data_IF_632345420898
#
_entry.id   IF_632345420898
#
_cell.length_a   1.000
_cell.length_b   1.000
_cell.length_c   1.000
_cell.angle_alpha   90.00
_cell.angle_beta   90.00
_cell.angle_gamma   90.00
#
_symmetry.space_group_name_H-M   'P 1'
#
loop_
_entity.id
_entity.type
_entity.pdbx_description
1 polymer ?
#
# COMPACT_ATOMS: atom_id res chain seq x y z
N UNK A 1 17.87 -14.65 -7.63
CA UNK A 1 17.02 -13.18 -7.17
C UNK A 1 18.17 -12.70 -6.28
N UNK A 2 19.11 -11.66 -6.27
CA UNK A 2 19.98 -11.14 -5.10
C UNK A 2 19.35 -10.18 -4.30
N UNK A 3 18.15 -9.66 -4.49
CA UNK A 3 17.03 -8.97 -3.57
C UNK A 3 15.74 -8.65 -3.99
N UNK A 4 14.82 -7.64 -3.23
CA UNK A 4 13.77 -7.56 -4.18
C UNK A 4 14.10 -5.96 -3.89
N UNK A 5 13.07 -5.08 -4.66
CA UNK A 5 12.75 -3.70 -4.84
C UNK A 5 11.69 -3.19 -4.24
N UNK A 6 10.96 -3.08 -3.43
CA UNK A 6 9.52 -2.50 -3.20
C UNK A 6 9.53 -1.30 -3.23
N UNK A 7 8.04 -0.23 -4.13
CA UNK A 7 7.70 0.88 -3.98
C UNK A 7 6.93 0.78 -2.61
N UNK A 8 6.00 2.24 -2.43
CA UNK A 8 5.28 2.45 -1.16
C UNK A 8 4.03 1.21 -1.75
N UNK A 9 3.43 1.05 -0.79
CA UNK A 9 2.37 -0.01 -0.79
C UNK A 9 2.01 -0.96 0.17
N UNK A 10 1.22 -1.86 0.07
CA UNK A 10 0.98 -3.30 1.49
C UNK A 10 2.36 -4.14 1.32
N UNK A 11 3.00 -4.31 0.35
CA UNK A 11 4.48 -4.89 0.69
C UNK A 11 4.76 -4.13 1.02
N UNK A 12 5.64 -2.95 0.78
CA UNK A 12 6.60 -1.77 1.79
C UNK A 12 6.39 -2.40 3.22
N UNK A 13 4.68 -2.10 3.60
CA UNK A 13 4.61 -2.16 5.38
C UNK A 13 4.73 -3.74 5.59
N UNK A 14 4.37 -4.30 5.19
CA UNK A 14 4.56 -5.76 5.73
C UNK A 14 5.68 -6.00 5.83
N UNK A 15 6.56 -5.55 5.02
CA UNK A 15 8.41 -6.10 5.39
C UNK A 15 9.04 -5.10 6.11
N UNK A 16 8.73 -3.77 6.27
CA UNK A 16 9.27 -3.26 7.08
C UNK A 16 8.58 -1.83 7.97
N UNK A 17 7.36 -1.82 8.34
CA UNK A 17 6.56 -1.07 8.55
C UNK A 17 6.51 -0.02 8.10
N UNK A 18 7.29 0.33 6.97
CA UNK A 18 7.38 2.18 6.59
C UNK A 18 5.98 2.09 5.47
N UNK A 19 5.45 3.19 6.39
CA UNK A 19 3.63 3.63 6.13
C UNK A 19 4.65 4.53 5.30
N UNK A 20 4.36 4.68 3.30
CA UNK A 20 4.70 5.92 2.66
C UNK A 20 3.63 5.67 1.60
N UNK A 21 3.35 6.92 0.81
CA UNK A 21 2.51 7.11 -0.36
C UNK A 21 2.76 7.35 -1.69
N UNK A 22 2.92 6.53 -2.30
CA UNK A 22 2.77 6.75 -4.26
C UNK A 22 2.63 8.10 -4.67
N UNK A 23 3.79 9.07 -4.70
CA UNK A 23 3.50 10.55 -4.76
C UNK A 23 4.16 10.45 -6.04
N UNK A 24 4.41 11.66 -6.82
CA UNK A 24 6.13 12.16 -7.78
C UNK A 24 6.85 12.09 -7.20
N UNK A 25 7.56 11.84 -5.51
CA UNK A 25 8.45 11.40 -4.88
C UNK A 25 8.66 10.13 -4.91
N UNK A 26 9.77 9.08 -5.86
CA UNK A 26 10.51 8.04 -5.81
C UNK A 26 10.71 7.49 -3.96
N UNK A 27 9.93 6.54 -3.74
CA UNK A 27 10.43 5.86 -2.57
C UNK A 27 11.06 4.65 -2.83
N UNK A 28 12.34 4.10 -2.97
CA UNK A 28 12.16 2.31 -3.05
C UNK A 28 13.23 1.68 -2.33
N UNK A 29 12.38 0.56 -1.50
CA UNK A 29 13.33 -0.17 -0.65
C UNK A 29 13.71 -1.25 -1.16
N UNK A 30 14.45 -1.51 -0.68
CA UNK A 30 15.79 -2.40 -1.03
C UNK A 30 15.46 -3.55 0.34
N UNK A 31 15.63 -5.00 0.00
CA UNK A 31 15.55 -5.98 0.41
C UNK A 31 16.49 -6.76 0.19
N UNK A 32 17.98 -6.74 0.29
CA UNK A 32 18.56 -7.81 -0.18
C UNK A 32 19.17 -9.32 0.35
N UNK A 33 19.78 -10.30 0.03
CA UNK A 33 19.57 -11.42 0.46
C UNK A 33 20.54 -11.66 1.47
N UNK A 34 21.48 -11.14 1.52
CA UNK A 34 22.58 -10.97 2.26
C UNK A 34 23.52 -9.82 2.79
N UNK A 35 22.50 -8.92 3.41
CA UNK A 35 22.70 -7.57 4.18
C UNK A 35 21.46 -7.19 4.63
N UNK A 36 21.80 -6.00 5.46
CA UNK A 36 20.44 -4.86 5.64
C UNK A 36 19.84 -4.07 4.72
N UNK A 37 18.64 -3.80 4.85
CA UNK A 37 17.80 -3.40 3.99
C UNK A 37 18.40 -1.53 3.39
N UNK A 38 18.33 -1.54 2.33
CA UNK A 38 18.38 0.20 1.98
C UNK A 38 17.12 0.85 1.38
N UNK A 39 17.39 2.08 1.90
CA UNK A 39 15.95 2.89 1.74
C UNK A 39 16.16 3.97 1.00
N UNK A 40 16.04 4.33 -0.43
CA UNK A 40 15.56 5.51 -1.01
C UNK A 40 15.13 6.35 -0.71
N UNK A 41 14.78 7.36 -0.12
CA UNK A 41 13.53 8.35 0.49
C UNK A 41 13.58 9.86 0.37
N UNK A 42 12.46 10.41 0.37
CA UNK A 42 12.87 11.66 0.57
C UNK A 42 13.05 12.34 1.73
N UNK A 43 13.65 13.50 1.64
CA UNK A 43 14.15 13.93 3.42
C UNK A 43 13.43 14.38 4.44
N UNK A 44 11.92 14.98 3.63
CA UNK A 44 11.28 15.00 5.00
C UNK A 44 10.19 13.77 4.84
N UNK A 45 10.57 12.45 4.59
CA UNK A 45 10.12 10.95 5.48
C UNK A 45 11.00 10.29 5.74
N UNK A 46 12.43 10.85 6.29
CA UNK A 46 13.47 9.90 6.08
C UNK A 46 13.04 9.32 7.85
N UNK A 47 12.26 9.97 8.77
CA UNK A 47 12.16 9.74 9.90
C UNK A 47 10.99 8.46 9.80
N UNK A 48 10.79 8.04 9.03
CA UNK A 48 9.56 6.68 9.05
C UNK A 48 10.60 5.54 8.70
N UNK A 49 11.78 5.88 8.02
CA UNK A 49 12.97 4.61 8.11
C UNK A 49 13.41 4.52 9.34
N UNK A 50 13.66 5.46 10.29
CA UNK A 50 14.33 5.70 10.99
C UNK A 50 13.94 4.94 12.31
N UNK A 51 12.56 5.21 12.10
CA UNK A 51 11.44 4.79 13.11
C UNK A 51 11.34 3.09 13.27
N UNK A 52 11.42 2.79 11.71
CA UNK A 52 11.36 0.86 11.38
C UNK A 52 12.78 0.82 11.57
N UNK A 53 13.60 1.24 12.18
CA UNK A 53 14.67 0.68 12.59
C UNK A 53 15.78 0.13 11.08
N UNK A 54 15.68 1.02 9.79
CA UNK A 54 16.67 1.16 9.12
C UNK A 54 18.12 2.17 10.02
N UNK A 55 18.98 1.54 9.31
CA UNK A 55 20.05 1.83 9.98
C UNK A 55 20.19 3.57 8.96
N UNK A 56 21.44 4.29 9.85
CA UNK A 56 21.16 5.95 9.30
C UNK A 56 21.89 5.63 7.88
N UNK A 57 23.22 4.74 7.61
CA UNK A 57 23.94 4.84 6.84
C UNK A 57 23.46 4.00 5.62
N UNK A 58 22.06 3.51 5.82
CA UNK A 58 20.98 2.87 4.80
C UNK A 58 20.13 3.57 4.12
N UNK A 59 20.20 4.61 4.58
CA UNK A 59 19.27 5.53 4.71
C UNK A 59 19.52 6.87 3.14
N UNK A 60 19.82 6.63 1.95
CA UNK A 60 19.84 7.60 0.95
C UNK A 60 18.44 8.64 0.70
N UNK A 61 18.45 9.44 1.64
CA UNK A 61 17.78 10.25 1.90
C UNK A 61 18.03 11.71 0.55
N UNK A 62 17.22 12.56 0.03
CA UNK A 62 17.15 13.26 -1.23
C UNK A 62 16.22 14.55 -0.80
N UNK A 63 16.80 16.02 -1.33
CA UNK A 63 16.06 17.02 -1.42
C UNK A 63 15.23 17.13 -2.76
N UNK A 64 14.56 18.42 -2.52
CA UNK A 64 13.56 18.73 -3.99
C UNK A 64 14.28 19.31 -4.62
N UNK A 65 15.55 19.98 -3.70
CA UNK A 65 16.69 20.53 -4.49
C UNK A 65 17.19 19.91 -5.45
N UNK A 66 18.15 18.72 -5.05
CA UNK A 66 19.14 17.80 -5.35
C UNK A 66 18.55 16.71 -6.36
N UNK A 67 16.93 16.68 -6.17
CA UNK A 67 16.35 15.46 -6.87
C UNK A 67 16.56 14.29 -6.68
N UNK A 68 16.30 13.20 -6.78
CA UNK A 68 16.32 11.17 -6.20
C UNK A 68 17.52 10.95 -6.93
N UNK A 69 18.07 11.52 -8.39
CA UNK A 69 18.63 10.65 -9.10
C UNK A 69 20.49 10.50 -8.69
N UNK A 70 20.54 11.65 -7.55
CA UNK A 70 22.06 11.24 -6.48
C UNK A 70 22.18 10.36 -5.74
N UNK A 71 20.58 10.21 -4.49
CA UNK A 71 20.32 8.89 -4.12
C UNK A 71 20.14 7.57 -4.39
N UNK A 72 19.75 7.26 -5.63
CA UNK A 72 19.80 6.48 -7.05
C UNK A 72 21.02 5.92 -6.66
N UNK A 73 21.67 6.39 -7.30
CA UNK A 73 23.61 6.22 -7.65
C UNK A 73 23.82 5.85 -6.53
N UNK A 74 23.81 6.93 -5.37
CA UNK A 74 24.56 6.38 -4.02
C UNK A 74 24.37 5.01 -3.48
N UNK A 75 22.66 4.68 -3.41
CA UNK A 75 22.13 3.40 -3.07
C UNK A 75 22.84 2.45 -4.08
N UNK A 76 22.43 2.52 -5.39
CA UNK A 76 23.24 1.47 -6.50
C UNK A 76 24.46 1.19 -5.82
N UNK A 77 25.54 1.98 -5.81
CA UNK A 77 26.68 1.53 -5.53
C UNK A 77 26.95 0.90 -3.75
N UNK A 78 26.34 1.57 -3.04
CA UNK A 78 26.12 0.95 -1.68
C UNK A 78 25.54 -0.98 -1.80
N UNK A 79 25.16 -0.44 -2.86
CA UNK A 79 24.30 -2.13 -2.73
C UNK A 79 25.68 -3.20 -3.73
N UNK A 80 25.99 -2.65 -5.00
CA UNK A 80 26.81 -3.10 -5.81
C UNK A 80 26.00 -3.39 -6.96
N UNK A 81 24.56 -3.28 -7.18
CA UNK A 81 23.35 -3.39 -7.67
C UNK A 81 23.50 -3.87 -9.55
N UNK A 82 25.09 -3.56 -10.22
CA UNK A 82 25.53 -4.05 -10.96
C UNK A 82 25.56 -5.31 -11.39
N UNK A 83 24.54 -6.20 -12.34
CA UNK A 83 24.45 -7.47 -12.69
C UNK A 83 23.80 -8.11 -11.75
N UNK A 84 23.01 -7.58 -10.79
CA UNK A 84 21.96 -8.05 -10.06
C UNK A 84 20.91 -8.69 -10.74
N UNK A 85 20.15 -9.73 -10.05
CA UNK A 85 18.71 -9.78 -10.82
C UNK A 85 17.77 -9.62 -9.41
N UNK A 86 17.14 -8.35 -9.64
CA UNK A 86 16.20 -7.56 -8.82
C UNK A 86 14.85 -8.11 -8.91
N UNK A 87 14.36 -8.33 -8.38
CA UNK A 87 12.92 -8.78 -7.86
C UNK A 87 12.05 -7.55 -7.72
N UNK A 88 10.57 -7.33 -8.45
CA UNK A 88 9.99 -6.15 -8.39
C UNK A 88 8.40 -6.44 -8.30
N UNK A 89 7.79 -6.12 -7.61
CA UNK A 89 6.28 -6.14 -7.67
C UNK A 89 5.88 -5.62 -9.05
N UNK A 90 5.61 -5.84 -10.18
CA UNK A 90 5.23 -5.60 -11.30
C UNK A 90 4.35 -4.69 -11.75
N UNK A 91 2.90 -5.17 -10.34
CA UNK A 91 1.73 -3.64 -10.32
C UNK A 91 1.76 -2.83 -9.63
N UNK A 92 3.14 -2.52 -9.34
CA UNK A 92 3.51 -1.23 -8.05
C UNK A 92 4.70 -0.99 -9.00
N UNK A 93 5.78 -1.49 -9.20
CA UNK A 93 6.93 -0.63 -9.54
C UNK A 93 6.81 0.03 -10.51
N UNK A 94 7.04 1.50 -10.98
CA UNK A 94 6.38 2.44 -12.13
C UNK A 94 7.79 2.57 -12.92
N UNK A 95 7.81 2.89 -14.05
CA UNK A 95 8.85 3.47 -14.83
C UNK A 95 9.63 4.37 -14.45
N UNK A 96 9.33 5.14 -13.76
CA UNK A 96 10.44 6.09 -12.71
C UNK A 96 11.17 5.88 -12.15
N UNK A 97 11.29 5.10 -11.33
CA UNK A 97 11.80 4.09 -10.42
C UNK A 97 12.68 2.99 -11.33
N UNK A 98 12.39 2.21 -12.20
CA UNK A 98 12.90 1.64 -13.15
C UNK A 98 13.79 1.81 -13.84
N UNK A 99 13.70 2.83 -14.34
CA UNK A 99 14.25 3.67 -15.32
C UNK A 99 15.58 4.50 -14.54
N UNK A 100 15.44 4.69 -13.47
CA UNK A 100 16.48 5.19 -12.36
C UNK A 100 17.32 4.23 -11.58
N UNK A 101 16.74 2.99 -11.47
CA UNK A 101 17.78 1.67 -11.31
C UNK A 101 18.75 1.38 -12.49
N UNK A 102 18.29 0.64 -13.68
CA UNK A 102 19.01 0.72 -14.76
C UNK A 102 19.73 1.55 -15.26
N UNK A 103 19.40 2.76 -15.21
CA UNK A 103 20.53 4.09 -15.52
C UNK A 103 21.43 4.20 -14.20
N UNK A 104 21.39 3.35 -13.19
CA UNK A 104 22.35 3.62 -11.73
C UNK A 104 23.22 2.45 -11.64
N UNK A 105 22.90 0.85 -12.38
CA UNK A 105 23.34 -0.19 -11.98
C UNK A 105 23.41 -0.78 -13.48
N UNK A 106 24.11 -0.85 -14.03
CA UNK A 106 24.71 -1.36 -15.39
C UNK A 106 24.32 -2.95 -15.15
N UNK A 107 23.56 -3.60 -16.28
CA UNK A 107 23.54 -4.80 -16.04
C UNK A 107 22.38 -5.82 -14.95
N UNK A 108 21.95 -4.65 -14.00
CA UNK A 108 20.92 -5.18 -13.68
C UNK A 108 19.26 -5.93 -14.69
N UNK A 109 19.31 -6.73 -14.10
CA UNK A 109 18.30 -7.45 -14.67
C UNK A 109 16.83 -7.26 -13.54
N UNK A 110 16.02 -6.61 -14.08
CA UNK A 110 14.74 -6.44 -12.97
C UNK A 110 13.42 -7.94 -13.65
N UNK A 111 12.97 -8.51 -12.42
CA UNK A 111 12.25 -9.80 -12.68
C UNK A 111 11.18 -9.27 -11.69
N UNK A 112 10.29 -10.28 -12.25
CA UNK A 112 8.82 -10.22 -11.15
C UNK A 112 9.06 -11.00 -9.61
N UNK A 113 9.00 -10.22 -9.09
CA UNK A 113 8.74 -11.20 -7.54
C UNK A 113 7.08 -11.25 -6.98
N UNK A 114 6.57 -11.20 -7.75
CA UNK A 114 4.75 -11.62 -7.65
C UNK A 114 4.69 -12.58 -7.29
N UNK A 115 5.08 -13.97 -7.45
CA UNK A 115 5.21 -15.51 -6.73
C UNK A 115 5.89 -15.60 -5.63
N UNK A 116 6.93 -14.72 -4.91
CA UNK A 116 7.29 -14.76 -3.87
C UNK A 116 6.87 -14.35 -3.03
N UNK A 117 6.68 -13.15 -3.26
CA UNK A 117 6.22 -12.41 -2.17
C UNK A 117 4.61 -12.95 -2.17
N UNK A 118 3.58 -13.27 -3.11
CA UNK A 118 2.47 -13.93 -2.78
C UNK A 118 2.71 -15.32 -1.95
N UNK A 119 3.64 -16.16 -1.85
CA UNK A 119 3.60 -17.58 -1.56
C UNK A 119 4.29 -16.83 0.18
N UNK A 120 5.31 -15.91 0.38
CA UNK A 120 5.61 -15.78 1.95
C UNK A 120 4.02 -15.14 2.35
N UNK A 121 3.36 -14.37 1.76
CA UNK A 121 2.23 -13.57 2.62
C UNK A 121 0.18 -14.29 2.39
N UNK A 122 0.98 -15.39 1.69
CA UNK A 122 -0.15 -16.55 1.49
C UNK A 122 -0.27 -17.32 2.71
N UNK A 123 0.68 -17.78 3.08
CA UNK A 123 0.56 -18.28 5.00
C UNK A 123 0.59 -17.36 5.38
N UNK A 124 -0.55 -17.60 6.67
CA UNK A 124 -0.58 -16.57 7.81
C UNK A 124 -0.31 -17.02 8.81
N UNK A 125 0.72 -16.45 9.80
CA UNK A 125 1.30 -16.52 11.15
C UNK A 125 -0.22 -16.34 11.77
N UNK A 126 0.13 -16.84 13.36
CA UNK A 126 -1.11 -16.58 14.45
C UNK A 126 -1.24 -15.17 14.77
N UNK A 127 -0.47 -14.07 14.96
CA UNK A 127 -0.82 -12.74 14.54
C UNK A 127 -1.22 -12.10 13.43
N UNK A 128 -1.32 -12.94 12.38
CA UNK A 128 -1.66 -11.91 11.25
C UNK A 128 -2.94 -12.79 11.07
N UNK A 129 -3.60 -13.66 11.54
CA UNK A 129 -4.43 -14.51 11.58
C UNK A 129 -5.34 -13.52 12.60
N UNK A 130 -4.67 -13.53 14.30
CA UNK A 130 -5.80 -12.29 14.77
C UNK A 130 -5.58 -11.15 14.52
N UNK A 131 -5.02 -10.35 13.54
CA UNK A 131 -5.36 -9.07 13.11
C UNK A 131 -6.27 -9.22 12.14
N UNK A 132 -5.76 -10.14 11.36
CA UNK A 132 -7.39 -10.74 10.33
C UNK A 132 -8.84 -10.33 11.17
N UNK A 133 -8.90 -11.78 12.30
CA UNK A 133 -10.30 -11.88 12.99
C UNK A 133 -10.77 -10.22 13.76
N UNK A 134 -9.88 -9.71 14.57
CA UNK A 134 -9.76 -8.05 14.54
C UNK A 134 -10.45 -7.03 13.85
N UNK A 135 -9.94 -7.39 12.68
CA UNK A 135 -10.46 -6.46 11.55
C UNK A 135 -11.79 -6.95 10.96
N UNK A 136 -12.21 -7.94 11.05
CA UNK A 136 -13.28 -8.75 10.49
C UNK A 136 -14.60 -8.44 11.65
N UNK A 137 -13.93 -8.43 12.91
CA UNK A 137 -15.01 -8.21 14.30
C UNK A 137 -15.52 -6.67 13.73
N UNK A 138 -14.44 -5.78 13.59
CA UNK A 138 -14.76 -4.47 13.30
C UNK A 138 -15.91 -4.42 12.29
N UNK A 139 -15.55 -4.94 11.23
CA UNK A 139 -16.27 -4.84 9.87
C UNK A 139 -17.92 -4.93 10.40
N UNK A 140 -17.61 -6.62 10.83
CA UNK A 140 -19.37 -6.94 11.55
C UNK A 140 -20.16 -5.88 12.31
N UNK A 141 -19.60 -5.32 13.02
CA UNK A 141 -20.00 -4.53 14.51
C UNK A 141 -19.92 -3.14 13.90
N UNK A 142 -19.70 -2.61 13.00
CA UNK A 142 -19.88 -1.41 12.05
C UNK A 142 -21.31 -1.50 10.83
N UNK A 143 -21.66 -3.00 10.40
CA UNK A 143 -22.60 -3.33 9.88
C UNK A 143 -23.56 -3.83 10.56
N UNK A 144 -23.75 -4.27 11.91
CA UNK A 144 -24.77 -4.32 12.50
C UNK A 144 -25.24 -3.22 13.39
N UNK A 145 -24.23 -2.09 13.42
CA UNK A 145 -24.68 -0.77 14.13
C UNK A 145 -25.62 0.04 13.12
N UNK A 146 -24.93 -0.34 11.63
CA UNK A 146 -25.42 0.49 10.28
C UNK A 146 -26.53 0.63 10.11
N UNK A 147 -27.19 -1.09 9.71
CA UNK A 147 -28.45 -1.68 9.25
C UNK A 147 -29.39 -0.99 9.89
N UNK A 148 -29.57 -0.89 11.12
CA UNK A 148 -30.74 -0.50 11.74
C UNK A 148 -31.32 1.04 11.43
N UNK A 149 -30.60 1.85 10.95
CA UNK A 149 -30.05 3.01 10.74
C UNK A 149 -30.33 3.45 9.23
N UNK A 150 -30.30 2.62 8.21
CA UNK A 150 -30.99 3.16 6.70
C UNK A 150 -32.28 3.14 6.89
N UNK A 151 -32.78 4.45 6.04
CA UNK A 151 -33.59 4.85 5.90
C UNK A 151 -33.96 5.20 4.37
N UNK A 152 -35.15 4.96 3.90
CA UNK A 152 -35.67 5.39 2.60
C UNK A 152 -34.94 6.74 2.64
N UNK A 153 -35.29 7.29 1.09
CA UNK A 153 -34.66 8.71 0.90
C UNK A 153 -33.45 9.50 1.74
N UNK A 154 -32.56 8.38 1.77
CA UNK A 154 -31.20 8.48 2.53
C UNK A 154 -30.11 8.10 1.15
N UNK A 155 -29.10 9.25 0.66
CA UNK A 155 -28.81 9.04 -0.04
C UNK A 155 -27.58 7.46 -0.26
N UNK A 156 -26.87 7.05 -1.19
CA UNK A 156 -26.08 6.29 -1.16
C UNK A 156 -24.41 6.56 -0.50
N UNK A 157 -24.20 7.80 -1.03
CA UNK A 157 -23.16 8.50 -0.36
C UNK A 157 -23.30 8.97 1.33
N UNK A 158 -24.38 9.21 1.85
CA UNK A 158 -24.95 9.34 3.14
C UNK A 158 -24.69 7.52 3.82
N UNK A 159 -25.00 6.64 3.31
CA UNK A 159 -24.81 5.50 3.78
C UNK A 159 -23.42 5.03 3.88
N UNK A 160 -23.02 5.24 2.59
CA UNK A 160 -21.38 5.21 2.39
C UNK A 160 -20.63 6.07 3.67
N UNK A 161 -20.99 7.31 3.69
CA UNK A 161 -20.30 7.78 5.14
C UNK A 161 -20.66 7.43 6.29
N UNK A 162 -21.64 7.44 6.71
CA UNK A 162 -22.06 6.27 7.80
C UNK A 162 -21.17 4.93 8.49
N UNK A 163 -21.44 4.23 7.42
CA UNK A 163 -20.41 2.78 7.44
C UNK A 163 -19.02 3.88 7.46
N UNK A 164 -18.44 4.08 6.94
CA UNK A 164 -17.04 4.50 7.18
C UNK A 164 -16.87 5.21 8.31
N UNK A 165 -17.52 6.09 8.85
CA UNK A 165 -17.79 6.32 10.01
C UNK A 165 -17.67 5.42 11.33
N UNK A 166 -18.76 4.33 11.20
CA UNK A 166 -18.76 3.24 12.14
C UNK A 166 -17.33 2.12 12.24
N UNK A 167 -16.88 2.01 10.88
CA UNK A 167 -15.63 1.47 11.00
C UNK A 167 -14.46 2.24 11.79
N UNK A 168 -14.34 3.38 11.60
CA UNK A 168 -13.09 4.46 12.45
C UNK A 168 -13.33 4.16 13.91
N UNK A 169 -14.64 4.45 14.54
CA UNK A 169 -15.11 4.35 15.37
C UNK A 169 -14.92 3.25 16.17
N UNK A 170 -15.04 1.65 15.23
CA UNK A 170 -14.77 1.30 15.72
C UNK A 170 -13.45 0.37 15.69
N UNK A 171 -13.13 1.16 15.52
CA UNK A 171 -11.37 0.74 15.70
C UNK A 171 -10.40 0.28 14.79
N UNK A 172 -10.76 0.92 13.64
CA UNK A 172 -10.17 0.57 12.00
C UNK A 172 -9.00 1.50 12.00
N UNK A 173 -8.31 1.52 11.76
CA UNK A 173 -7.46 2.60 11.31
C UNK A 173 -7.58 3.22 10.05
N UNK A 174 -8.10 2.86 9.19
CA UNK A 174 -8.51 3.37 7.76
C UNK A 174 -9.04 2.42 6.99
N UNK A 175 -10.16 2.80 6.35
CA UNK A 175 -10.81 1.77 5.12
C UNK A 175 -9.53 1.05 3.93
N UNK A 176 -9.84 -0.18 3.81
CA UNK A 176 -8.58 -0.80 3.16
C UNK A 176 -9.30 -0.08 1.45
N UNK A 177 -10.39 -0.10 0.98
CA UNK A 177 -11.54 1.22 -0.16
C UNK A 177 -12.31 1.98 0.14
N UNK A 178 -12.56 2.49 -1.01
CA UNK A 178 -13.66 3.09 -0.90
C UNK A 178 -15.27 2.53 -0.57
N UNK A 179 -16.51 2.43 0.31
CA UNK A 179 -17.24 1.92 0.35
C UNK A 179 -17.87 1.64 -1.07
N UNK A 180 -18.39 0.58 -1.29
CA UNK A 180 -19.30 0.52 -2.31
C UNK A 180 -20.89 0.62 -1.65
N UNK A 181 -21.56 1.65 -2.09
CA UNK A 181 -23.06 1.41 -1.47
C UNK A 181 -23.64 2.09 -2.76
N UNK A 182 -24.35 1.23 -3.44
CA UNK A 182 -25.18 0.98 -4.31
C UNK A 182 -26.51 0.19 -4.65
N UNK A 183 -27.78 1.22 -4.81
CA UNK A 183 -28.97 1.15 -4.59
C UNK A 183 -29.55 0.92 -5.89
N UNK A 184 -30.81 -0.03 -5.79
CA UNK A 184 -31.77 -0.48 -7.55
C UNK A 184 -31.26 -0.32 -8.44
N UNK A 185 -31.12 0.34 -9.75
CA UNK A 185 -30.28 -0.03 -10.97
C UNK A 185 -28.68 -0.06 -10.60
N UNK A 186 -28.25 0.96 -9.66
CA UNK A 186 -26.73 1.06 -9.44
C UNK A 186 -25.80 -0.36 -8.94
N UNK A 187 -26.48 -0.92 -7.77
CA UNK A 187 -26.24 -2.43 -7.62
C UNK A 187 -26.03 -3.68 -8.45
N UNK A 188 -25.84 -3.27 -10.03
CA UNK A 188 -26.12 -4.17 -10.69
C UNK A 188 -25.16 -3.67 -11.68
N UNK A 189 -23.98 -2.64 -11.66
CA UNK A 189 -22.76 -2.03 -12.04
C UNK A 189 -21.59 -2.60 -11.07
N UNK A 190 -20.40 -3.39 -11.69
CA UNK A 190 -19.56 -3.81 -10.46
C UNK A 190 -18.43 -2.18 -10.18
N UNK A 191 -18.26 -2.60 -8.96
CA UNK A 191 -17.34 -1.78 -8.38
C UNK A 191 -18.09 -0.03 -8.06
N UNK A 192 -19.37 -0.16 -8.00
CA UNK A 192 -20.01 1.50 -8.02
C UNK A 192 -19.75 2.06 -7.17
N UNK A 193 -19.47 3.43 -7.51
CA UNK A 193 -19.37 4.55 -6.86
C UNK A 193 -20.36 5.24 -6.00
N UNK A 194 -20.90 5.42 -5.05
CA UNK A 194 -21.32 6.13 -4.00
C UNK A 194 -22.04 7.11 -4.65
N UNK A 195 -23.50 7.63 -4.81
CA UNK A 195 -23.95 8.81 -5.64
C UNK A 195 -25.21 9.62 -5.04
N UNK A 196 -25.88 10.37 -5.56
CA UNK A 196 -26.66 11.18 -4.36
C UNK A 196 -27.85 10.36 -4.83
N UNK A 197 -28.30 9.33 -5.29
CA UNK A 197 -29.29 8.82 -5.40
C UNK A 197 -29.90 8.12 -4.18
N UNK A 198 -31.16 8.72 -4.02
CA UNK A 198 -31.74 8.45 -2.87
C UNK A 198 -32.41 6.99 -2.59
N UNK A 199 -32.12 6.15 -1.79
CA UNK A 199 -32.91 4.88 -1.55
C UNK A 199 -34.32 4.89 -1.98
N UNK A 200 -34.48 3.60 -2.76
CA UNK A 200 -36.64 3.81 -2.43
C UNK A 200 -37.10 2.55 -1.98
N UNK A 201 -38.11 2.51 -1.89
CA UNK A 201 -38.55 1.03 -1.08
C UNK A 201 -38.79 0.11 -2.77
N UNK A 202 -38.24 -1.27 -2.23
CA UNK A 202 -38.16 -2.19 -2.77
C UNK A 202 -36.93 -2.13 -3.67
N UNK A 203 -35.71 -1.30 -3.59
CA UNK A 203 -34.68 -1.45 -4.00
C UNK A 203 -33.57 -2.54 -3.43
N UNK A 204 -33.01 -3.39 -3.87
CA UNK A 204 -31.59 -4.15 -3.86
C UNK A 204 -30.61 -3.19 -3.24
N UNK A 205 -30.02 -2.86 -2.26
CA UNK A 205 -29.20 -2.11 -1.80
C UNK A 205 -27.85 -3.49 -1.19
N UNK A 206 -26.52 -3.12 -2.29
CA UNK A 206 -25.29 -3.64 -2.04
C UNK A 206 -24.54 -2.93 -1.00
#
# INVERSE_FOLDING_TARGET
MDGIALVPGPNMVYFSDIHAHVSERPIVLFIPVDSEPVIIIPTLEAMKARAAGIPEERIFAWSDEEWFSGAFKAAAAELGLSGWKMGVETLYMRVIESQQLLKTAPGLDIVSANELISALRGIKDEDEIAATERAVAIAEQAMNNLLPRIRIGMSEIQVASMLTQELLDGGGDAVAFGPIVASGPNSAIPHAMPTDRKLQEGDLLL
#
